data_IF_538008805472
#
_entry.id   IF_538008805472
#
_cell.length_a   1.000
_cell.length_b   1.000
_cell.length_c   1.000
_cell.angle_alpha   90.00
_cell.angle_beta   90.00
_cell.angle_gamma   90.00
#
_symmetry.space_group_name_H-M   'P 1'
#
loop_
_entity.id
_entity.type
_entity.pdbx_description
1 polymer ?
#
# COMPACT_ATOMS: atom_id res chain seq x y z
N UNK A 1 3.92 15.76 -1.28
CA UNK A 1 3.16 14.58 -0.28
C UNK A 1 1.55 14.41 -1.43
N UNK A 2 1.08 14.68 -2.03
CA UNK A 2 -0.56 14.15 -2.61
C UNK A 2 -0.10 13.08 -3.49
N UNK A 3 0.91 13.32 -4.31
CA UNK A 3 1.03 11.67 -4.96
C UNK A 3 0.99 10.66 -3.96
N UNK A 4 2.15 10.86 -3.04
CA UNK A 4 2.66 9.42 -1.85
C UNK A 4 0.98 9.21 -1.76
N UNK A 5 -0.04 10.34 -0.92
CA UNK A 5 -1.18 10.21 -0.52
C UNK A 5 -2.19 8.84 -1.44
N UNK A 6 -1.87 9.41 -2.60
CA UNK A 6 -2.71 8.54 -3.44
C UNK A 6 -1.84 7.26 -3.90
N UNK A 7 -1.19 7.07 -3.41
CA UNK A 7 -0.32 6.17 -4.02
C UNK A 7 -0.41 4.63 -2.89
N UNK A 8 -0.54 4.94 -1.61
CA UNK A 8 -0.69 4.52 -0.32
C UNK A 8 -2.34 4.34 -0.49
N UNK A 9 -3.20 5.07 -1.00
CA UNK A 9 -4.47 4.82 -1.36
C UNK A 9 -4.37 3.76 -2.05
N UNK A 10 -4.05 3.73 -3.65
CA UNK A 10 -4.08 2.62 -4.57
C UNK A 10 -3.79 1.00 -3.79
N UNK A 11 -2.67 1.58 -3.18
CA UNK A 11 -1.92 0.45 -2.55
C UNK A 11 -3.04 -0.20 -1.79
N UNK A 12 -3.19 0.25 -0.73
CA UNK A 12 -3.68 -0.22 0.31
C UNK A 12 -5.67 -0.46 -0.41
N UNK A 13 -6.05 0.15 -1.95
CA UNK A 13 -7.39 -0.73 -2.23
C UNK A 13 -7.00 -1.84 -3.05
N UNK A 14 -6.05 -1.96 -3.32
CA UNK A 14 -5.03 -3.04 -4.03
C UNK A 14 -4.94 -4.17 -3.03
N UNK A 15 -4.43 -3.75 -1.78
CA UNK A 15 -4.53 -4.63 -1.10
C UNK A 15 -6.03 -5.25 -0.64
N UNK A 16 -7.08 -4.68 0.00
CA UNK A 16 -8.32 -4.85 -0.17
C UNK A 16 -9.12 -5.73 -1.04
N UNK A 17 -8.65 -5.62 -2.51
CA UNK A 17 -9.42 -6.33 -3.17
C UNK A 17 -8.71 -7.29 -3.01
N UNK A 18 -7.26 -7.79 -3.32
CA UNK A 18 -6.89 -9.01 -3.39
C UNK A 18 -7.08 -9.94 -1.66
N UNK A 19 -7.48 -9.36 -0.97
CA UNK A 19 -7.64 -9.98 0.47
C UNK A 19 -8.69 -10.37 0.47
N UNK A 20 -9.61 -9.37 -0.18
CA UNK A 20 -11.43 -9.33 0.24
C UNK A 20 -12.30 -9.83 -1.00
N UNK A 21 -11.67 -9.61 -1.67
CA UNK A 21 -12.37 -10.00 -3.40
C UNK A 21 -11.70 -11.27 -3.98
N UNK A 22 -10.20 -11.12 -4.24
CA UNK A 22 -9.42 -11.92 -5.15
C UNK A 22 -9.30 -13.72 -4.19
N UNK A 23 -9.26 -13.67 -2.83
CA UNK A 23 -8.93 -14.93 -2.02
C UNK A 23 -10.10 -15.65 -1.57
N UNK A 24 -11.17 -14.64 -1.20
CA UNK A 24 -12.75 -15.46 -1.58
C UNK A 24 -12.95 -16.44 -3.06
N UNK A 25 -12.64 -15.41 -3.69
CA UNK A 25 -13.03 -15.85 -4.91
C UNK A 25 -12.37 -17.20 -5.37
N UNK A 26 -11.02 -17.34 -4.92
CA UNK A 26 -10.40 -18.19 -4.84
C UNK A 26 -10.78 -19.59 -4.28
N UNK A 27 -11.35 -19.52 -2.76
CA UNK A 27 -11.58 -20.52 -2.06
C UNK A 27 -13.35 -20.73 -2.26
N UNK A 28 -13.69 -19.71 -2.53
CA UNK A 28 -15.71 -20.24 -2.32
C UNK A 28 -16.16 -20.16 -4.06
N UNK A 29 -15.44 -20.14 -5.24
CA UNK A 29 -15.83 -19.77 -6.22
C UNK A 29 -14.80 -20.84 -7.49
N UNK A 30 -13.73 -21.69 -6.70
CA UNK A 30 -12.87 -22.15 -7.39
C UNK A 30 -11.94 -21.40 -9.05
N UNK A 31 -12.12 -19.95 -8.18
CA UNK A 31 -11.43 -19.07 -9.15
C UNK A 31 -10.24 -18.75 -9.28
N UNK A 32 -9.03 -19.20 -9.21
CA UNK A 32 -7.66 -18.71 -9.17
C UNK A 32 -6.82 -17.59 -10.17
N UNK A 33 -7.45 -17.53 -10.99
CA UNK A 33 -7.29 -16.31 -12.00
C UNK A 33 -7.98 -15.28 -11.50
N UNK A 34 -7.98 -14.63 -10.39
CA UNK A 34 -8.56 -13.67 -9.73
C UNK A 34 -7.00 -12.90 -8.73
N UNK A 35 -6.98 -14.22 -8.03
CA UNK A 35 -5.58 -14.10 -7.46
C UNK A 35 -4.25 -13.97 -8.25
N UNK A 36 -4.41 -14.66 -9.67
CA UNK A 36 -3.32 -14.70 -10.26
C UNK A 36 -3.08 -13.08 -11.02
N UNK A 37 -4.05 -12.59 -10.83
CA UNK A 37 -4.02 -11.27 -12.28
C UNK A 37 -4.23 -10.16 -10.37
N UNK A 38 -4.76 -10.47 -9.61
CA UNK A 38 -4.78 -9.20 -8.60
C UNK A 38 -3.30 -8.87 -7.50
N UNK A 39 -2.84 -10.27 -8.10
CA UNK A 39 -1.28 -10.32 -7.08
C UNK A 39 -0.07 -9.62 -7.50
N UNK A 40 0.39 -9.74 -8.90
CA UNK A 40 1.09 -8.87 -9.69
C UNK A 40 0.46 -7.20 -9.70
N UNK A 41 -0.64 -7.35 -9.34
CA UNK A 41 -1.36 -5.73 -9.40
C UNK A 41 -0.86 -4.97 -7.88
N UNK A 42 -1.51 -5.82 -7.05
CA UNK A 42 -0.73 -5.70 -6.14
C UNK A 42 0.54 -5.11 -5.68
N UNK A 43 1.35 -6.39 -6.12
CA UNK A 43 3.02 -6.47 -5.72
C UNK A 43 3.09 -5.58 -6.79
N UNK A 44 3.12 -4.54 -8.14
CA UNK A 44 3.32 -3.52 -8.65
C UNK A 44 3.05 -2.18 -8.05
N UNK A 45 1.94 -2.20 -7.20
CA UNK A 45 1.75 -1.02 -6.69
C UNK A 45 2.02 -0.83 -5.19
N UNK A 46 2.77 -1.79 -4.54
CA UNK A 46 3.32 -2.24 -3.54
C UNK A 46 4.74 -1.37 -3.61
N UNK A 47 5.50 -2.24 -4.62
CA UNK A 47 6.80 -1.53 -4.85
C UNK A 47 6.92 -0.20 -5.39
N UNK A 48 5.72 0.30 -6.39
CA UNK A 48 5.87 1.70 -6.93
C UNK A 48 5.32 2.25 -5.51
N UNK A 49 4.74 2.42 -4.20
CA UNK A 49 4.59 2.89 -3.05
C UNK A 49 5.68 2.87 -2.06
N UNK A 50 6.35 1.90 -2.04
CA UNK A 50 7.52 1.55 -1.15
C UNK A 50 8.71 2.80 -1.98
N UNK A 51 8.69 2.54 -3.72
CA UNK A 51 9.69 3.77 -4.01
C UNK A 51 9.33 4.93 -4.07
N UNK A 52 8.08 5.53 -3.61
CA UNK A 52 7.94 6.89 -3.63
C UNK A 52 8.10 7.04 -2.45
N UNK A 53 7.99 5.91 -0.96
CA UNK A 53 8.05 6.43 0.51
C UNK A 53 9.41 7.11 0.97
N UNK A 54 10.69 5.87 -0.07
CA UNK A 54 11.92 6.10 0.19
C UNK A 54 12.36 7.86 -0.57
N UNK A 55 11.78 7.48 -1.82
CA UNK A 55 12.37 9.09 -2.68
C UNK A 55 11.71 10.45 -2.02
N UNK A 56 10.63 10.22 -1.35
CA UNK A 56 10.07 11.17 -0.18
C UNK A 56 11.16 11.34 1.19
N UNK A 57 11.32 10.32 1.14
CA UNK A 57 12.38 10.32 2.70
C UNK A 57 13.47 10.95 2.24
N UNK A 58 14.19 10.33 1.33
CA UNK A 58 15.55 11.02 0.71
C UNK A 58 15.19 12.51 0.47
N UNK A 59 14.48 12.90 -0.06
CA UNK A 59 14.37 14.11 0.42
C UNK A 59 13.70 15.52 1.16
N UNK A 60 13.81 14.69 2.49
CA UNK A 60 14.02 14.96 3.78
C UNK A 60 12.46 15.36 4.41
N UNK A 61 11.29 15.02 3.51
CA UNK A 61 10.01 15.59 3.41
C UNK A 61 9.27 14.25 4.51
N UNK A 62 9.67 13.16 4.44
CA UNK A 62 9.46 12.50 5.89
C UNK A 62 10.31 12.19 6.90
N UNK A 63 9.63 11.73 8.24
CA UNK A 63 10.56 11.72 9.28
C UNK A 63 10.92 10.06 9.65
N UNK A 64 12.68 9.92 9.76
CA UNK A 64 13.02 8.51 9.74
C UNK A 64 12.32 7.71 10.55
N UNK A 65 11.88 7.90 11.34
CA UNK A 65 10.46 6.76 12.08
C UNK A 65 9.76 6.38 10.83
N UNK A 66 8.84 7.70 10.20
CA UNK A 66 7.85 7.44 9.38
C UNK A 66 8.00 6.35 8.42
N UNK A 67 9.15 6.10 7.43
CA UNK A 67 9.27 5.23 6.62
C UNK A 67 8.99 3.81 7.23
N UNK A 68 9.32 3.36 8.29
CA UNK A 68 9.59 1.79 8.49
C UNK A 68 8.00 1.72 9.00
N UNK A 69 6.84 2.78 9.67
CA UNK A 69 5.85 2.48 10.29
C UNK A 69 5.10 2.80 8.63
N UNK A 70 5.05 3.60 7.74
CA UNK A 70 4.34 3.49 6.36
C UNK A 70 4.30 2.26 5.54
N UNK A 71 5.79 1.62 5.99
CA UNK A 71 6.10 0.07 4.87
C UNK A 71 4.95 -0.76 5.57
N UNK A 72 5.33 -0.67 6.84
CA UNK A 72 4.39 -1.69 7.55
C UNK A 72 2.95 -1.67 7.82
N UNK A 73 2.56 -0.33 7.56
CA UNK A 73 0.77 -0.04 7.35
C UNK A 73 0.40 -0.82 5.72
N UNK A 74 1.71 -0.72 4.68
CA UNK A 74 1.06 -1.39 3.81
C UNK A 74 0.70 -2.64 3.66
N UNK A 75 1.61 -3.64 4.34
CA UNK A 75 0.75 -4.84 4.80
C UNK A 75 -0.24 -5.23 5.38
N UNK A 76 -0.72 -4.10 6.43
CA UNK A 76 -1.99 -4.58 7.53
C UNK A 76 -2.83 -3.96 6.36
N UNK A 77 -4.32 -4.83 6.18
CA UNK A 77 -5.21 -4.72 5.68
C UNK A 77 -5.83 -3.37 6.50
N UNK A 78 -6.47 -2.56 6.09
CA UNK A 78 -6.54 -0.85 6.11
C UNK A 78 -5.32 -0.12 6.46
N UNK A 79 -3.96 -0.57 6.91
CA UNK A 79 -3.25 0.57 7.33
C UNK A 79 -3.18 1.66 6.80
N UNK A 80 -3.14 2.14 5.39
CA UNK A 80 -3.27 2.63 4.50
C UNK A 80 -4.11 3.84 5.21
N UNK A 81 -5.17 3.61 5.81
CA UNK A 81 -6.27 4.61 6.43
C UNK A 81 -6.04 5.44 7.25
N UNK A 82 -5.09 4.89 7.86
CA UNK A 82 -4.39 4.68 9.27
C UNK A 82 -3.11 5.98 9.62
N UNK A 83 -2.23 5.84 8.48
CA UNK A 83 -1.06 6.53 8.27
C UNK A 83 -1.21 7.97 8.01
N UNK A 84 -2.61 8.84 7.76
CA UNK A 84 -2.92 9.92 7.48
C UNK A 84 -1.51 10.94 8.27
N UNK A 85 -1.42 11.29 9.38
CA UNK A 85 -0.49 11.60 10.28
C UNK A 85 0.88 11.35 10.05
N UNK A 86 1.28 10.61 9.70
CA UNK A 86 2.71 10.42 9.02
C UNK A 86 3.36 10.84 7.95
N UNK A 87 2.26 11.42 7.16
CA UNK A 87 2.83 12.37 5.73
C UNK A 87 3.08 13.73 6.06
N UNK A 88 2.61 14.39 7.60
CA UNK A 88 3.20 15.28 8.15
C UNK A 88 4.64 15.57 8.26
N UNK A 89 5.33 16.64 7.12
CA UNK A 89 6.58 16.59 7.22
C UNK A 89 7.03 17.40 8.43
N UNK A 90 8.49 17.21 8.62
CA UNK A 90 9.12 17.96 9.47
C UNK A 90 9.09 19.30 9.41
N UNK A 91 8.45 20.30 10.17
CA UNK A 91 8.34 21.78 9.64
C UNK A 91 9.91 22.13 10.74
#
# INVERSE_FOLDING_TARGET
MRPLRVASWAEGATLLLLMLVAVPLKRLADMPEAVSLMGPIHGAAFVAYVLMVLFYAWKGHLRAHAVPLLTIAAFVPFGAFFVGPLFRSKA
#
